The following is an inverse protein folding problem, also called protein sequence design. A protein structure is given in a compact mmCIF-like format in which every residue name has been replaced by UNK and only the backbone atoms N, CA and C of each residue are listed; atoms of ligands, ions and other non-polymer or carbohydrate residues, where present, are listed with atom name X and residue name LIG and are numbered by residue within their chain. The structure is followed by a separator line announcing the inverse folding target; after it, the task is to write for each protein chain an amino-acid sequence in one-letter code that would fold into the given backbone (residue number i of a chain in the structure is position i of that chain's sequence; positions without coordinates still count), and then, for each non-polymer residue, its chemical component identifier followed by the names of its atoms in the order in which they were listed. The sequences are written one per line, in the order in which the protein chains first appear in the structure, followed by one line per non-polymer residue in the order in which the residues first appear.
data_IF_554288166742
#
_entry.id   IF_554288166742
#
_cell.length_a   1.000
_cell.length_b   1.000
_cell.length_c   1.000
_cell.angle_alpha   90.00
_cell.angle_beta   90.00
_cell.angle_gamma   90.00
#
_symmetry.space_group_name_H-M   'P 1'
#
loop_
_entity.id
_entity.type
_entity.pdbx_description
1 polymer ?
#
# COMPACT_ATOMS: atom_id res chain seq x y z
N UNK A 1 3.79 -20.68 2.37
CA UNK A 1 2.96 -20.99 2.83
C UNK A 1 2.72 -18.99 2.42
N UNK A 2 1.46 -18.65 2.44
CA UNK A 2 0.68 -17.51 1.87
C UNK A 2 -0.50 -17.25 1.95
N UNK A 3 -1.46 -16.51 2.57
CA UNK A 3 -2.48 -15.67 2.97
C UNK A 3 -2.69 -14.27 2.24
N UNK A 4 -4.44 -13.99 1.74
CA UNK A 4 -4.25 -12.93 1.65
C UNK A 4 -4.94 -12.11 2.56
N UNK A 5 -4.71 -11.07 2.67
CA UNK A 5 -4.93 -9.96 3.46
C UNK A 5 -4.58 -8.47 3.39
N UNK A 6 -5.08 -7.52 3.46
CA UNK A 6 -5.37 -6.73 2.97
C UNK A 6 -4.35 -5.79 3.29
N UNK A 7 -3.91 -4.78 2.24
CA UNK A 7 -2.46 -4.36 2.54
C UNK A 7 -2.59 -3.28 3.91
N UNK A 8 -3.68 -2.69 4.18
CA UNK A 8 -3.64 -1.96 5.79
C UNK A 8 -3.42 -3.13 6.54
N UNK A 9 -4.12 -3.78 6.85
CA UNK A 9 -3.50 -4.76 7.66
C UNK A 9 -2.35 -5.39 8.01
N UNK A 10 -1.22 -5.37 6.53
CA UNK A 10 -0.46 -6.32 6.63
C UNK A 10 0.95 -6.44 7.38
N UNK A 11 0.69 -5.22 8.02
CA UNK A 11 1.62 -4.51 9.27
C UNK A 11 1.42 -5.61 10.33
N UNK A 12 -0.13 -6.43 10.55
CA UNK A 12 -0.35 -6.55 11.66
C UNK A 12 -0.01 -8.53 11.96
N UNK A 13 0.15 -8.78 10.76
CA UNK A 13 0.20 -10.52 10.35
C UNK A 13 1.88 -10.67 10.71
N UNK A 14 1.45 -11.98 11.62
CA UNK A 14 2.83 -12.34 12.03
C UNK A 14 3.17 -13.81 11.77
N UNK A 15 4.78 -14.08 12.07
CA UNK A 15 4.85 -15.63 11.11
C UNK A 15 4.15 -16.69 11.91
N UNK A 16 3.86 -16.72 13.04
CA UNK A 16 3.42 -17.31 13.75
C UNK A 16 1.53 -17.82 13.24
N UNK A 17 1.33 -16.66 13.04
CA UNK A 17 -0.45 -16.41 12.05
C UNK A 17 -0.37 -17.59 11.09
N UNK A 18 0.53 -17.23 10.17
CA UNK A 18 1.06 -17.55 9.06
C UNK A 18 1.23 -19.02 8.60
N UNK A 19 1.83 -19.60 9.57
CA UNK A 19 2.41 -20.73 10.29
C UNK A 19 1.45 -22.26 10.90
N UNK A 20 0.35 -20.96 11.40
CA UNK A 20 -0.48 -21.84 12.28
C UNK A 20 0.15 -22.92 13.03
N UNK A 21 1.66 -21.97 14.07
CA UNK A 21 2.28 -23.04 15.01
C UNK A 21 3.25 -22.13 15.45
N UNK A 22 3.95 -21.72 16.61
CA UNK A 22 4.90 -21.71 16.94
C UNK A 22 6.17 -21.37 16.06
N UNK A 23 6.91 -20.09 15.68
CA UNK A 23 7.85 -20.57 14.64
C UNK A 23 8.98 -19.20 15.46
N UNK A 24 10.19 -19.37 14.86
CA UNK A 24 11.19 -18.12 14.82
C UNK A 24 11.49 -17.61 13.74
N UNK A 25 10.62 -17.85 12.92
CA UNK A 25 10.84 -16.89 11.54
C UNK A 25 10.43 -15.68 11.84
N UNK A 26 11.22 -15.00 11.32
CA UNK A 26 10.87 -13.38 11.06
C UNK A 26 10.48 -12.84 10.09
N UNK A 27 10.47 -13.48 8.68
CA UNK A 27 10.83 -12.90 7.25
C UNK A 27 9.14 -12.89 6.92
N UNK A 28 8.04 -12.01 6.49
CA UNK A 28 6.98 -11.57 5.52
C UNK A 28 7.31 -10.90 4.53
N UNK A 29 7.04 -11.25 3.40
CA UNK A 29 6.88 -10.46 2.07
C UNK A 29 5.41 -10.82 1.61
N UNK A 30 4.92 -9.17 0.65
CA UNK A 30 4.08 -9.16 -0.02
C UNK A 30 4.36 -9.20 -1.48
N UNK A 31 4.20 -10.31 -2.36
CA UNK A 31 4.02 -10.82 -3.41
C UNK A 31 3.23 -10.27 -4.24
N UNK A 32 2.01 -9.99 -4.10
CA UNK A 32 0.74 -9.38 -5.21
C UNK A 32 0.95 -7.67 -4.69
N UNK A 33 1.11 -7.45 -5.71
CA UNK A 33 1.60 -5.83 -6.16
C UNK A 33 0.69 -5.57 -7.14
N UNK A 34 -0.46 -5.67 -7.77
CA UNK A 34 -1.78 -5.32 -8.12
C UNK A 34 -2.10 -4.20 -6.91
N UNK A 35 -2.62 -3.14 -8.27
CA UNK A 35 -3.18 -2.07 -6.77
C UNK A 35 -1.93 -1.02 -6.85
N UNK A 36 -0.22 -1.30 -6.80
CA UNK A 36 0.51 -0.54 -6.26
C UNK A 36 1.07 -0.20 -7.92
N UNK A 37 1.79 0.97 -7.52
CA UNK A 37 2.48 1.79 -8.80
C UNK A 37 3.26 0.72 -9.77
N UNK A 38 3.39 0.81 -11.05
CA UNK A 38 3.80 0.20 -12.05
C UNK A 38 5.41 -0.01 -11.81
N UNK A 39 5.88 -0.85 -11.69
CA UNK A 39 7.29 -1.35 -11.39
C UNK A 39 7.76 -1.00 -9.65
N UNK A 40 6.73 -1.03 -8.92
CA UNK A 40 6.68 -1.92 -7.41
C UNK A 40 7.33 -3.01 -7.20
N UNK A 41 8.27 -3.22 -6.50
CA UNK A 41 8.99 -4.39 -5.96
C UNK A 41 8.29 -5.04 -4.40
N UNK A 42 8.57 -6.83 -4.69
CA UNK A 42 8.30 -6.83 -3.49
C UNK A 42 8.92 -6.07 -2.52
N UNK A 43 7.70 -6.39 -1.36
CA UNK A 43 7.86 -5.30 -0.04
C UNK A 43 7.55 -5.88 0.93
N UNK A 44 8.11 -5.72 2.41
CA UNK A 44 7.51 -6.14 3.56
C UNK A 44 6.31 -5.87 3.79
N UNK A 45 5.58 -6.21 4.56
CA UNK A 45 4.10 -6.36 5.01
C UNK A 45 4.28 -4.41 6.11
N UNK A 46 5.32 -4.12 6.64
CA UNK A 46 5.48 -2.69 6.92
C UNK A 46 5.47 -1.65 5.92
N UNK A 47 6.09 -2.08 4.75
CA UNK A 47 5.66 -1.06 3.77
C UNK A 47 4.41 -1.31 2.89
N UNK A 48 3.89 -2.34 2.78
CA UNK A 48 2.70 -2.24 2.26
C UNK A 48 1.48 -1.63 3.14
N UNK A 49 1.69 -1.54 4.48
CA UNK A 49 0.50 -0.89 4.84
C UNK A 49 -0.04 0.68 4.64
N UNK A 50 0.88 1.03 4.65
CA UNK A 50 0.69 2.61 4.71
C UNK A 50 -0.48 2.75 3.07
N UNK A 51 0.21 2.28 1.88
CA UNK A 51 -0.57 2.23 1.06
C UNK A 51 -1.86 1.45 0.89
N UNK A 52 -2.04 0.84 1.73
CA UNK A 52 -3.83 0.30 2.04
C UNK A 52 -4.07 0.92 2.87
N UNK A 53 -3.71 2.00 3.71
CA UNK A 53 -4.64 3.37 4.44
C UNK A 53 -4.66 4.01 3.48
N UNK A 54 -3.90 4.23 2.93
CA UNK A 54 -3.89 5.70 1.67
C UNK A 54 -5.15 5.46 0.70
N UNK A 55 -5.19 3.88 0.20
CA UNK A 55 -6.40 3.06 -0.54
C UNK A 55 -7.74 3.47 0.26
N UNK A 56 -7.62 3.65 0.89
CA UNK A 56 -8.92 3.41 2.14
C UNK A 56 -9.32 4.68 2.44
N UNK A 57 -8.38 5.95 2.59
CA UNK A 57 -8.56 7.27 2.51
C UNK A 57 -9.21 7.63 1.35
N UNK A 58 -8.92 7.14 -0.19
CA UNK A 58 -8.73 7.88 -1.06
C UNK A 58 -9.93 7.42 -1.93
N UNK A 59 -9.85 5.76 -1.65
CA UNK A 59 -11.10 4.97 -1.99
C UNK A 59 -10.89 4.75 -3.57
N UNK A 60 -11.55 3.65 -3.68
CA UNK A 60 -11.70 2.24 -5.49
C UNK A 60 -12.06 3.41 -6.08
N UNK A 61 -12.93 4.18 -5.77
CA UNK A 61 -13.44 5.00 -7.38
C UNK A 61 -12.33 6.01 -7.99
N UNK A 62 -11.53 6.68 -6.78
CA UNK A 62 -10.51 7.26 -7.38
C UNK A 62 -8.97 6.91 -7.57
N UNK A 63 -8.97 5.35 -6.88
CA UNK A 63 -7.65 5.30 -7.20
C UNK A 63 -7.21 4.97 -8.42
N UNK A 64 -7.05 4.37 -9.04
CA UNK A 64 -6.88 4.67 -10.45
C UNK A 64 -6.02 5.91 -10.78
N UNK A 65 -6.99 6.74 -10.71
CA UNK A 65 -5.83 8.59 -11.23
C UNK A 65 -4.91 8.72 -10.10
N UNK A 66 -5.41 8.24 -8.73
CA UNK A 66 -3.71 8.11 -7.56
C UNK A 66 -2.96 7.76 -8.23
N UNK A 67 -2.85 6.45 -8.93
CA UNK A 67 -2.05 5.72 -9.57
C UNK A 67 -1.07 6.07 -10.54
N UNK A 68 -1.89 7.07 -11.79
CA UNK A 68 -1.72 7.79 -12.60
C UNK A 68 -1.33 8.80 -12.11
N UNK A 69 -1.28 9.18 -11.06
CA UNK A 69 -0.83 10.72 -11.03
C UNK A 69 0.71 10.41 -10.46
N UNK A 70 0.88 9.32 -9.51
CA UNK A 70 2.09 8.83 -8.84
C UNK A 70 3.24 8.31 -10.10
N UNK A 71 2.36 7.70 -11.10
CA UNK A 71 3.30 7.20 -12.64
C UNK A 71 3.86 8.61 -13.05
N UNK A 72 3.33 9.85 -13.43
CA UNK A 72 3.57 11.29 -13.49
C UNK A 72 5.02 11.37 -12.65
N UNK A 73 5.62 10.87 -12.07
CA UNK A 73 6.70 11.73 -10.94
C UNK A 73 6.20 13.00 -10.28
N UNK A 74 4.88 13.54 -10.85
CA UNK A 74 4.60 14.95 -10.59
C UNK A 74 3.83 14.87 -9.39
N UNK A 75 4.08 13.76 -8.22
CA UNK A 75 2.81 13.46 -7.44
C UNK A 75 3.27 14.74 -6.02
N UNK A 76 2.73 15.04 -4.88
CA UNK A 76 3.39 15.96 -3.76
C UNK A 76 3.19 14.63 -2.76
N UNK A 77 4.58 14.28 -2.52
CA UNK A 77 4.96 13.25 -1.38
C UNK A 77 4.18 13.91 -0.14
N UNK A 78 3.60 13.02 0.71
CA UNK A 78 3.67 13.47 1.99
C UNK A 78 4.78 13.18 3.11
N UNK A 79 4.57 12.75 4.35
CA UNK A 79 6.18 12.98 5.41
C UNK A 79 6.57 11.50 5.34
N UNK A 80 5.84 10.65 4.48
CA UNK A 80 6.57 9.27 4.79
C UNK A 80 7.00 8.93 3.30
N UNK A 81 6.45 9.41 2.13
CA UNK A 81 7.12 9.59 0.88
C UNK A 81 5.64 9.07 -0.02
N UNK A 82 4.54 9.21 0.92
CA UNK A 82 3.36 8.60 0.00
C UNK A 82 2.41 9.31 -0.61
N UNK A 83 1.99 9.15 -1.58
CA UNK A 83 0.93 10.30 -2.08
C UNK A 83 -0.16 11.09 -1.33
N UNK A 84 0.52 12.72 -1.53
CA UNK A 84 -0.59 13.30 -0.32
C UNK A 84 -1.95 13.29 -0.54
N UNK A 85 -2.65 13.11 -0.08
CA UNK A 85 -4.54 12.56 -0.26
C UNK A 85 -5.32 13.78 -0.48
N UNK A 86 -4.87 14.72 0.34
CA UNK A 86 -5.60 16.16 0.43
C UNK A 86 -5.15 16.74 -1.26
N UNK A 87 -3.71 16.99 -1.40
CA UNK A 87 -3.29 17.36 -2.75
C UNK A 87 -3.55 16.70 -3.98
N UNK A 88 -3.45 15.69 -3.81
CA UNK A 88 -4.35 15.13 -4.94
C UNK A 88 -6.02 15.27 -4.74
N UNK A 89 -6.70 15.58 -4.37
CA UNK A 89 -7.90 15.64 -4.11
C UNK A 89 -8.28 17.21 -4.52
N UNK A 90 -7.72 18.11 -4.31
CA UNK A 90 -7.36 19.38 -4.61
C UNK A 90 -7.40 19.48 -6.18
N UNK A 91 -6.50 18.71 -6.85
CA UNK A 91 -6.29 18.36 -8.27
C UNK A 91 -6.97 17.69 -8.75
N UNK A 92 -7.77 16.59 -8.64
CA UNK A 92 -8.16 15.65 -9.24
C UNK A 92 -9.85 17.04 -9.37
N UNK A 93 -10.62 17.48 -8.14
CA UNK A 93 -11.52 18.64 -8.10
C UNK A 93 -11.49 19.77 -9.00
N UNK A 94 -10.11 19.56 -9.41
CA UNK A 94 -9.52 21.07 -10.03
C UNK A 94 -9.49 23.00 -9.25
N UNK A 95 -9.65 22.80 -7.64
CA UNK A 95 -9.61 23.68 -7.10
C UNK A 95 -8.20 24.21 -6.61
#
# INVERSE_FOLDING_TARGET
MGEWTAAADAADLTPEELHRHPTSHEELWCFDLMGFPSGTGEMSPSAAAPWGELYEEVGEAQWGALLAWVETGCYVADVDGLPCASDFEDRYCGC
#
